data_IF_961279383324
#
_entry.id   IF_961279383324
#
_cell.length_a   1.000
_cell.length_b   1.000
_cell.length_c   1.000
_cell.angle_alpha   90.00
_cell.angle_beta   90.00
_cell.angle_gamma   90.00
#
_symmetry.space_group_name_H-M   'P 1'
#
loop_
_entity.id
_entity.type
_entity.pdbx_description
1 polymer ?
#
# COMPACT_ATOMS: atom_id res chain seq x y z
N UNK A 1 -17.60 26.15 9.67
CA UNK A 1 -17.10 25.89 8.39
C UNK A 1 -16.33 25.25 8.51
N UNK A 2 -16.59 23.96 8.63
CA UNK A 2 -15.45 22.76 9.17
C UNK A 2 -14.38 22.33 8.17
N UNK A 3 -13.42 22.92 8.28
CA UNK A 3 -12.18 22.21 7.30
C UNK A 3 -12.04 21.05 8.16
N UNK A 4 -11.47 20.05 6.87
CA UNK A 4 -10.96 18.95 7.57
C UNK A 4 -10.03 18.65 7.15
N UNK A 5 -8.69 19.06 8.02
CA UNK A 5 -7.72 19.42 7.41
C UNK A 5 -6.41 17.74 7.99
N UNK A 6 -6.89 16.69 6.78
CA UNK A 6 -5.95 15.80 7.06
C UNK A 6 -6.16 14.92 6.17
N UNK A 7 -5.07 15.13 5.05
CA UNK A 7 -5.40 13.74 4.47
C UNK A 7 -4.20 12.71 4.90
N UNK A 8 -4.24 11.78 5.98
CA UNK A 8 -3.67 11.37 6.50
C UNK A 8 -2.97 9.77 5.38
N UNK A 9 -1.79 10.17 5.07
CA UNK A 9 -1.37 8.98 4.01
C UNK A 9 -0.36 8.88 5.07
N UNK A 10 -0.67 7.64 5.74
CA UNK A 10 0.78 6.69 6.32
C UNK A 10 1.24 5.60 5.39
N UNK A 11 2.20 5.99 4.79
CA UNK A 11 3.24 5.12 4.30
C UNK A 11 4.36 4.73 4.97
N UNK A 12 4.91 3.57 4.97
CA UNK A 12 5.83 3.05 4.33
C UNK A 12 6.73 2.30 4.60
N UNK A 13 7.05 0.87 3.93
CA UNK A 13 7.83 -0.11 4.20
C UNK A 13 8.86 -0.63 3.20
N UNK A 14 10.28 -0.46 3.45
CA UNK A 14 10.73 -1.60 3.31
C UNK A 14 12.57 -1.38 3.92
N UNK A 15 12.96 -2.03 4.44
CA UNK A 15 13.98 -2.07 5.25
C UNK A 15 15.28 -1.53 4.24
N UNK A 16 15.31 -1.66 3.00
CA UNK A 16 16.37 -2.47 1.58
C UNK A 16 16.32 -1.25 1.00
N UNK A 17 16.22 0.16 0.58
CA UNK A 17 15.70 0.99 0.07
C UNK A 17 15.78 2.26 0.65
N UNK A 18 16.86 3.28 -0.15
CA UNK A 18 16.89 4.61 0.37
C UNK A 18 16.10 5.03 -0.11
N UNK A 19 15.03 6.18 0.50
CA UNK A 19 14.24 6.69 0.11
C UNK A 19 14.30 8.26 -0.33
N UNK A 20 15.25 8.39 -1.03
CA UNK A 20 15.79 9.74 -1.09
C UNK A 20 14.15 10.64 -1.92
N UNK A 21 13.04 10.42 -2.94
CA UNK A 21 12.30 10.92 -3.10
C UNK A 21 11.26 11.16 -1.86
N UNK A 22 10.91 10.27 -0.82
CA UNK A 22 10.30 10.42 0.27
C UNK A 22 10.78 11.94 0.87
N UNK A 23 11.87 11.56 0.95
CA UNK A 23 13.07 13.08 1.72
C UNK A 23 12.62 14.37 1.45
N UNK A 24 12.93 13.94 -0.13
CA UNK A 24 12.67 15.12 -0.69
C UNK A 24 10.96 15.67 -1.15
N UNK A 25 10.14 14.51 -0.68
CA UNK A 25 8.86 15.05 -0.40
C UNK A 25 8.36 15.52 0.70
N UNK A 26 9.09 15.22 1.87
CA UNK A 26 8.75 15.52 3.06
C UNK A 26 9.09 16.94 3.25
N UNK A 27 10.73 17.27 2.24
CA UNK A 27 10.81 18.69 2.58
C UNK A 27 10.11 19.65 1.92
N UNK A 28 9.08 19.21 0.78
CA UNK A 28 8.47 19.98 -0.05
C UNK A 28 7.32 20.35 0.57
N UNK A 29 6.92 19.61 1.51
CA UNK A 29 5.36 19.43 1.79
C UNK A 29 5.81 19.00 3.97
N UNK A 30 6.16 20.04 4.30
CA UNK A 30 6.90 19.53 5.65
C UNK A 30 5.48 19.49 6.68
N UNK A 31 4.32 20.47 6.13
CA UNK A 31 3.48 20.34 7.32
C UNK A 31 2.40 19.27 7.29
N UNK A 32 2.55 18.76 6.07
CA UNK A 32 1.01 17.35 5.44
C UNK A 32 1.53 15.85 5.25
N UNK A 33 2.91 15.90 5.35
CA UNK A 33 4.07 14.61 5.04
C UNK A 33 4.40 14.52 6.26
N UNK A 34 4.42 13.42 7.09
CA UNK A 34 4.83 13.00 7.77
C UNK A 34 5.46 11.31 7.66
N UNK A 35 6.69 10.82 7.87
CA UNK A 35 7.05 9.49 7.63
C UNK A 35 7.24 8.93 8.65
N UNK A 36 6.67 7.63 8.87
CA UNK A 36 7.05 6.66 10.25
C UNK A 36 7.56 5.54 9.44
N UNK A 37 8.52 4.77 10.24
CA UNK A 37 9.23 3.88 9.64
C UNK A 37 8.47 2.26 10.29
N UNK A 38 8.33 2.12 9.21
CA UNK A 38 7.68 0.66 9.20
C UNK A 38 8.36 -0.43 8.39
N UNK A 39 8.69 -1.62 9.41
CA UNK A 39 8.69 -2.98 8.66
C UNK A 39 8.01 -3.94 8.63
N UNK A 40 7.43 -4.48 8.03
CA UNK A 40 6.37 -5.42 7.29
C UNK A 40 6.36 -6.78 8.33
N UNK A 41 8.00 -7.35 8.33
CA UNK A 41 8.54 -8.38 8.37
C UNK A 41 8.88 -8.42 10.06
N UNK A 42 8.10 -7.76 10.73
CA UNK A 42 8.63 -7.07 12.31
C UNK A 42 7.24 -6.25 12.65
N UNK A 43 5.94 -7.45 13.67
CA UNK A 43 5.19 -6.91 13.97
C UNK A 43 5.29 -5.73 15.00
N UNK A 44 6.32 -5.85 15.89
CA UNK A 44 6.28 -4.33 17.18
C UNK A 44 6.88 -3.27 16.04
N UNK A 45 7.14 -3.18 15.04
CA UNK A 45 7.47 -2.05 14.66
C UNK A 45 6.13 -1.66 13.72
N UNK A 46 4.99 -2.53 13.36
CA UNK A 46 3.53 -2.14 13.13
C UNK A 46 2.83 -1.71 14.08
N UNK A 47 3.21 -2.82 15.20
CA UNK A 47 2.18 -2.35 16.24
C UNK A 47 3.25 -0.19 16.72
N UNK A 48 4.39 -0.31 16.72
CA UNK A 48 4.66 1.19 17.01
C UNK A 48 4.23 2.12 16.23
N UNK A 49 4.04 2.01 14.77
CA UNK A 49 3.63 2.73 14.13
C UNK A 49 1.78 3.05 13.90
N UNK A 50 1.32 2.11 14.37
CA UNK A 50 -0.11 2.08 14.91
C UNK A 50 -0.48 3.18 15.99
N UNK A 51 0.65 2.56 16.78
CA UNK A 51 0.34 3.76 18.51
C UNK A 51 0.76 5.08 18.14
N UNK A 52 1.65 5.80 16.84
CA UNK A 52 2.04 6.70 16.46
C UNK A 52 1.69 7.54 15.80
N UNK A 53 0.60 7.00 14.93
CA UNK A 53 -0.98 7.19 14.19
C UNK A 53 -1.92 7.62 15.07
N UNK A 54 -2.37 6.84 16.19
CA UNK A 54 -3.39 7.11 17.25
C UNK A 54 -3.13 8.82 18.10
N UNK A 55 -2.00 8.30 18.49
CA UNK A 55 -1.53 9.56 19.31
C UNK A 55 -1.28 10.95 18.70
N UNK A 56 -0.53 10.85 17.28
CA UNK A 56 -0.53 12.02 16.45
C UNK A 56 -1.55 12.63 15.89
N UNK A 57 -2.81 11.65 15.31
CA UNK A 57 -3.79 12.14 14.50
C UNK A 57 -5.31 11.78 14.94
N UNK A 58 -5.21 10.63 16.48
CA UNK A 58 -6.46 10.20 16.53
C UNK A 58 -6.97 9.01 16.12
N UNK A 59 -6.91 9.42 14.52
CA UNK A 59 -8.09 8.63 13.49
C UNK A 59 -7.20 8.34 12.21
N UNK A 60 -7.46 6.92 11.47
CA UNK A 60 -7.13 7.47 10.23
C UNK A 60 -8.23 6.99 8.93
N UNK A 61 -8.32 7.75 7.98
CA UNK A 61 -9.61 7.84 7.25
C UNK A 61 -9.00 7.07 5.66
N UNK A 62 -7.86 6.92 5.46
CA UNK A 62 -7.54 5.92 4.32
C UNK A 62 -6.50 5.24 5.02
N UNK A 63 -6.30 3.67 4.30
CA UNK A 63 -4.73 3.10 4.51
C UNK A 63 -4.70 2.07 2.90
N UNK A 64 -3.51 2.81 2.67
CA UNK A 64 -2.87 2.14 0.96
C UNK A 64 -2.13 1.39 1.47
N UNK A 65 -1.97 0.09 1.21
CA UNK A 65 -0.98 -0.88 0.99
C UNK A 65 -0.26 -1.59 -0.59
N UNK A 66 1.00 -0.33 -0.36
CA UNK A 66 1.58 -0.24 -1.53
C UNK A 66 2.57 -0.73 -1.69
N UNK A 67 3.16 -1.41 -0.33
CA UNK A 67 4.52 -2.26 -0.07
C UNK A 67 4.14 -3.74 -1.53
N UNK A 68 5.54 -4.14 -1.29
CA UNK A 68 5.80 -4.97 -2.03
C UNK A 68 7.11 -5.44 -2.82
N UNK A 69 7.51 -6.88 -2.69
CA UNK A 69 8.39 -7.18 -3.05
C UNK A 69 8.54 -8.40 -3.97
N UNK A 70 9.58 -8.43 -5.20
CA UNK A 70 9.34 -8.95 -6.27
C UNK A 70 11.04 -9.94 -7.16
N UNK A 71 12.32 -8.94 -6.69
CA UNK A 71 13.41 -9.03 -6.80
C UNK A 71 14.42 -8.22 -5.73
N UNK A 72 15.38 -8.82 -4.69
CA UNK A 72 16.06 -7.93 -3.94
C UNK A 72 17.18 -8.15 -4.60
N UNK A 73 18.39 -7.71 -4.77
CA UNK A 73 19.81 -8.21 -5.02
C UNK A 73 20.09 -9.24 -3.79
N UNK A 74 20.58 -10.59 -4.82
CA UNK A 74 21.20 -11.31 -3.90
C UNK A 74 20.54 -12.01 -2.69
N UNK A 75 19.67 -11.68 -2.35
CA UNK A 75 18.39 -12.17 -1.58
C UNK A 75 16.48 -12.86 -1.89
N UNK A 76 16.11 -12.14 -3.50
CA UNK A 76 15.00 -12.57 -3.94
C UNK A 76 15.24 -12.58 -5.37
N UNK A 77 14.99 -13.69 -6.13
CA UNK A 77 15.46 -13.46 -7.50
C UNK A 77 13.56 -14.11 -7.88
N UNK A 78 12.76 -14.07 -8.44
CA UNK A 78 11.68 -14.32 -9.19
C UNK A 78 11.90 -15.53 -9.72
N UNK A 79 10.76 -16.64 -9.25
CA UNK A 79 10.85 -17.89 -9.65
C UNK A 79 10.33 -17.65 -11.36
N UNK A 80 11.47 -18.15 -11.92
CA UNK A 80 10.77 -17.72 -13.49
C UNK A 80 10.94 -19.06 -14.14
N UNK A 81 11.50 -20.73 -13.05
CA UNK A 81 11.08 -22.29 -13.72
C UNK A 81 11.64 -23.18 -12.21
N UNK A 82 10.50 -23.62 -11.64
CA UNK A 82 10.50 -24.37 -10.87
C UNK A 82 11.35 -25.08 -10.17
N UNK A 83 12.86 -25.16 -10.93
CA UNK A 83 13.86 -25.57 -10.42
C UNK A 83 14.92 -24.90 -9.89
N UNK A 84 14.32 -23.53 -9.77
CA UNK A 84 14.96 -22.18 -9.01
C UNK A 84 14.23 -21.84 -7.61
N UNK A 85 13.24 -22.67 -7.35
CA UNK A 85 12.47 -22.31 -6.30
C UNK A 85 13.25 -22.53 -5.15
N UNK A 86 13.25 -21.62 -4.25
CA UNK A 86 13.73 -21.27 -2.89
C UNK A 86 13.00 -20.96 -1.40
N UNK A 87 12.66 -22.33 -0.63
CA UNK A 87 12.50 -21.67 0.47
C UNK A 87 12.34 -20.54 1.33
N UNK A 88 13.64 -20.04 1.19
CA UNK A 88 13.96 -18.75 2.14
C UNK A 88 13.28 -17.52 1.07
N UNK A 89 13.26 -17.24 0.27
CA UNK A 89 12.76 -16.56 -1.14
C UNK A 89 11.31 -16.59 -0.96
N UNK A 90 10.28 -17.75 -1.35
CA UNK A 90 8.94 -18.17 -0.95
C UNK A 90 8.41 -17.11 0.60
N UNK A 91 9.17 -17.45 1.73
CA UNK A 91 8.95 -16.86 2.26
C UNK A 91 8.90 -15.98 2.93
N UNK A 92 10.00 -15.40 2.41
CA UNK A 92 10.56 -13.77 2.45
C UNK A 92 9.21 -13.16 1.29
N UNK A 93 8.88 -13.49 0.66
CA UNK A 93 7.90 -13.17 -0.74
C UNK A 93 6.31 -13.20 0.07
N UNK A 94 6.16 -14.00 0.79
CA UNK A 94 4.90 -14.56 1.13
C UNK A 94 4.76 -13.41 3.04
N UNK A 95 5.91 -13.25 3.24
CA UNK A 95 5.71 -12.45 4.96
C UNK A 95 5.37 -11.11 4.19
N UNK A 96 6.09 -10.38 3.69
CA UNK A 96 6.09 -8.75 2.76
C UNK A 96 5.37 -8.99 1.82
N UNK A 97 4.54 -9.62 1.09
CA UNK A 97 3.12 -9.47 0.19
C UNK A 97 2.38 -9.54 0.72
N UNK A 98 1.91 -11.13 1.70
CA UNK A 98 0.53 -11.06 2.07
C UNK A 98 0.52 -10.86 3.40
N UNK A 99 1.09 -11.61 4.61
CA UNK A 99 1.32 -11.62 5.54
C UNK A 99 0.97 -10.20 6.66
N UNK A 100 2.42 -9.68 6.04
CA UNK A 100 2.55 -7.87 6.56
C UNK A 100 1.28 -6.90 6.13
N UNK A 101 1.27 -7.17 5.10
CA UNK A 101 -0.21 -6.47 4.54
C UNK A 101 -1.49 -6.38 5.34
N UNK A 102 -1.54 -7.97 5.95
CA UNK A 102 -2.72 -8.22 5.99
C UNK A 102 -2.66 -8.04 7.87
N UNK A 103 -1.27 -7.94 9.50
CA UNK A 103 -1.06 -7.57 10.55
C UNK A 103 -1.35 -5.91 10.29
N UNK A 104 -0.58 -5.26 9.13
CA UNK A 104 -1.35 -3.38 9.05
C UNK A 104 -2.41 -3.46 9.16
N UNK A 105 -3.33 -4.59 8.09
CA UNK A 105 -4.75 -4.11 8.32
C UNK A 105 -4.94 -4.43 9.44
N UNK A 106 -5.02 -5.53 10.00
CA UNK A 106 -5.54 -6.13 11.43
C UNK A 106 -5.48 -4.78 12.84
N UNK A 107 -4.45 -3.97 12.20
CA UNK A 107 -3.89 -3.29 13.30
C UNK A 107 -4.76 -1.63 13.39
N UNK A 108 -4.19 -1.16 12.12
CA UNK A 108 -4.48 0.41 11.53
C UNK A 108 -5.90 0.22 11.25
N UNK A 109 -6.73 -1.12 11.11
CA UNK A 109 -8.46 -1.10 11.56
C UNK A 109 -8.63 -0.73 12.67
N UNK A 110 -8.24 -0.95 13.93
CA UNK A 110 -8.44 -0.40 15.08
C UNK A 110 -8.16 1.17 15.67
N UNK A 111 -7.24 1.94 14.20
CA UNK A 111 -7.55 3.24 14.43
C UNK A 111 -8.09 4.10 13.24
N UNK A 112 -9.00 3.26 12.65
CA UNK A 112 -9.70 3.86 11.55
C UNK A 112 -10.96 4.49 12.27
N UNK A 113 -11.40 5.85 11.84
CA UNK A 113 -12.79 6.28 12.41
C UNK A 113 -13.92 5.58 13.01
N UNK A 114 -13.73 4.50 12.57
CA UNK A 114 -15.00 3.51 12.96
C UNK A 114 -15.04 3.05 13.80
N UNK A 115 -13.84 2.88 15.22
CA UNK A 115 -14.09 2.42 16.64
C UNK A 115 -14.17 3.19 17.35
N UNK A 116 -15.13 4.20 17.47
CA UNK A 116 -15.84 5.05 18.58
C UNK A 116 -17.35 4.12 18.32
N UNK A 117 -17.18 2.74 18.91
CA UNK A 117 -18.32 1.92 19.14
C UNK A 117 -19.52 2.23 20.50
N UNK A 118 -18.54 3.10 21.17
CA UNK A 118 -19.66 3.64 22.52
C UNK A 118 -20.79 3.79 22.30
N UNK A 119 -21.60 4.81 21.54
CA UNK A 119 -22.53 5.04 20.96
C UNK A 119 -22.94 4.90 19.70
N UNK A 120 -24.20 4.56 19.33
CA UNK A 120 -24.78 4.64 18.14
C UNK A 120 -24.54 5.09 17.55
N UNK A 121 -24.96 4.47 15.78
CA UNK A 121 -24.72 4.65 15.31
C UNK A 121 -23.79 5.60 14.61
N UNK A 122 -22.95 5.07 13.46
CA UNK A 122 -22.10 5.93 12.62
C UNK A 122 -22.28 5.51 10.76
N UNK A 123 -22.53 5.92 9.69
CA UNK A 123 -23.06 5.27 8.52
C UNK A 123 -22.17 5.10 6.92
N UNK A 124 -20.95 5.27 7.60
CA UNK A 124 -19.86 4.78 6.73
C UNK A 124 -19.51 3.60 6.45
N UNK A 125 -19.35 2.85 5.93
CA UNK A 125 -18.71 1.31 6.10
C UNK A 125 -17.21 1.52 5.65
N UNK A 126 -16.53 0.90 5.97
CA UNK A 126 -15.04 0.96 5.68
C UNK A 126 -15.04 0.00 4.15
N UNK A 127 -14.44 1.11 3.02
CA UNK A 127 -14.56 -0.17 1.89
C UNK A 127 -12.71 -0.77 1.73
N UNK A 128 -12.75 -1.57 1.33
CA UNK A 128 -11.69 -1.97 0.64
C UNK A 128 -12.03 -3.20 -0.12
N UNK A 129 -10.91 -2.43 -1.00
CA UNK A 129 -10.44 -2.93 -2.75
C UNK A 129 -9.27 -3.19 -3.05
N UNK A 130 -9.04 -4.08 -3.36
CA UNK A 130 -7.36 -4.86 -4.41
C UNK A 130 -7.48 -3.46 -5.77
N UNK A 131 -6.58 -3.35 -6.14
CA UNK A 131 -6.21 -2.60 -7.45
C UNK A 131 -4.52 -3.04 -8.05
N UNK A 132 -5.02 -3.32 -9.17
CA UNK A 132 -3.81 -3.90 -10.02
C UNK A 132 -3.63 -2.63 -10.96
N UNK A 133 -2.05 -2.09 -10.96
CA UNK A 133 -1.43 -0.90 -10.81
C UNK A 133 -1.26 -0.90 -12.79
N UNK A 134 -1.56 -1.93 -13.61
CA UNK A 134 -0.78 -2.89 -15.18
C UNK A 134 0.38 -2.91 -15.00
N UNK A 135 1.20 -2.72 -16.08
CA UNK A 135 2.84 -2.76 -15.41
C UNK A 135 2.97 -1.63 -15.80
N UNK A 136 4.05 -1.28 -14.42
CA UNK A 136 4.52 0.36 -14.24
C UNK A 136 5.76 -0.05 -14.34
N UNK A 137 6.83 1.03 -15.26
CA UNK A 137 7.81 1.26 -14.91
C UNK A 137 8.76 2.17 -13.54
N UNK A 138 8.66 0.84 -12.83
CA UNK A 138 9.41 0.94 -11.64
C UNK A 138 10.32 0.27 -11.28
N UNK A 139 11.47 0.72 -10.37
CA UNK A 139 12.57 -0.53 -10.09
C UNK A 139 12.13 -2.11 -9.61
N UNK A 140 10.67 -2.25 -8.89
CA UNK A 140 10.41 -3.60 -9.55
C UNK A 140 10.07 -4.28 -10.43
N UNK A 141 9.97 -3.32 -11.43
CA UNK A 141 9.27 -4.30 -12.61
C UNK A 141 10.34 -4.60 -13.84
N UNK A 142 11.31 -3.46 -13.47
CA UNK A 142 12.40 -2.94 -14.58
C UNK A 142 13.30 -4.15 -14.66
N UNK A 143 13.65 -5.78 -13.95
CA UNK A 143 13.70 -6.76 -14.87
C UNK A 143 12.90 -7.36 -15.67
N UNK A 144 11.85 -7.27 -15.46
CA UNK A 144 10.40 -8.16 -15.99
C UNK A 144 9.57 -7.08 -17.60
N UNK A 145 10.75 -5.97 -17.86
CA UNK A 145 10.09 -5.64 -18.79
C UNK A 145 10.14 -6.09 -19.78
N UNK A 146 11.02 -7.32 -20.29
CA UNK A 146 11.50 -7.47 -21.89
C UNK A 146 10.18 -7.40 -22.98
N UNK A 147 8.68 -8.38 -22.21
CA UNK A 147 8.03 -8.60 -23.16
C UNK A 147 6.63 -8.09 -23.02
N UNK A 148 7.05 -6.72 -22.51
CA UNK A 148 5.79 -5.82 -22.10
C UNK A 148 5.57 -5.34 -23.84
N UNK A 149 4.23 -6.05 -24.25
CA UNK A 149 3.56 -5.18 -25.36
C UNK A 149 3.57 -3.71 -25.80
N UNK A 150 3.55 -3.44 -27.10
CA UNK A 150 3.48 -2.20 -26.90
C UNK A 150 2.38 -1.20 -26.16
N UNK A 151 2.56 -0.13 -25.90
CA UNK A 151 1.73 0.85 -25.32
C UNK A 151 1.24 -0.08 -23.52
N UNK A 152 1.61 -0.73 -23.43
CA UNK A 152 1.03 -1.38 -22.07
C UNK A 152 2.40 -0.94 -21.05
N UNK A 153 3.50 -0.84 -21.38
CA UNK A 153 4.59 -0.19 -20.04
C UNK A 153 3.87 1.11 -19.73
N UNK A 154 3.43 1.53 -18.68
CA UNK A 154 3.09 2.77 -18.14
C UNK A 154 4.05 3.75 -17.65
N UNK A 155 3.97 4.62 -17.01
CA UNK A 155 4.96 5.94 -16.23
C UNK A 155 3.94 5.27 -15.10
N UNK A 156 4.96 6.16 -14.09
CA UNK A 156 4.54 5.99 -12.67
C UNK A 156 3.05 6.93 -12.13
N UNK A 157 2.96 7.97 -13.06
CA UNK A 157 2.38 8.99 -12.94
C UNK A 157 0.97 8.90 -13.72
N UNK A 158 1.13 7.86 -14.82
CA UNK A 158 0.00 7.78 -15.38
C UNK A 158 -0.89 6.66 -14.53
N UNK A 159 -0.32 5.47 -14.24
CA UNK A 159 -1.10 4.58 -13.29
C UNK A 159 -1.02 5.09 -11.66
N UNK A 160 -0.40 5.65 -10.98
CA UNK A 160 -1.11 6.68 -10.13
C UNK A 160 -2.12 7.54 -10.05
N UNK A 161 -2.37 8.21 -11.05
CA UNK A 161 -3.73 9.06 -12.01
C UNK A 161 -4.83 8.07 -11.75
N UNK A 162 -4.81 6.91 -12.55
CA UNK A 162 -5.80 5.99 -12.63
C UNK A 162 -6.32 5.27 -11.43
N UNK A 163 -4.96 4.82 -10.29
CA UNK A 163 -5.28 4.23 -9.56
C UNK A 163 -6.19 5.44 -8.35
N UNK A 164 -5.83 6.94 -8.19
CA UNK A 164 -6.41 7.31 -7.33
C UNK A 164 -7.64 8.06 -7.98
N UNK A 165 -8.24 7.67 -9.55
CA UNK A 165 -9.44 8.17 -9.32
C UNK A 165 -10.20 7.02 -9.36
N UNK A 166 -9.77 5.40 -8.88
CA UNK A 166 -10.70 4.79 -8.28
C UNK A 166 -11.13 4.61 -7.01
N UNK A 167 -9.59 5.13 -6.46
CA UNK A 167 -9.67 5.34 -4.69
C UNK A 167 -10.44 6.46 -4.48
N UNK A 168 -10.58 7.34 -4.96
CA UNK A 168 -11.56 8.64 -4.82
C UNK A 168 -12.61 8.60 -5.23
N UNK A 169 -13.51 7.87 -5.95
CA UNK A 169 -14.60 7.14 -6.26
C UNK A 169 -15.42 5.89 -5.92
N UNK A 170 -14.25 5.10 -5.05
CA UNK A 170 -14.70 3.96 -4.69
C UNK A 170 -15.83 3.84 -3.59
N UNK A 171 -17.86 3.30 -4.00
CA UNK A 171 -18.48 3.70 -3.10
C UNK A 171 -18.13 2.00 -1.95
N UNK A 172 -19.81 2.02 -1.28
CA UNK A 172 -19.71 1.17 -0.53
C UNK A 172 -19.90 -0.41 -1.05
N UNK A 173 -20.82 -0.15 -2.51
CA UNK A 173 -20.77 -1.35 -3.22
C UNK A 173 -19.62 -1.78 -4.17
N UNK A 174 -18.36 -1.32 -3.72
CA UNK A 174 -17.19 -1.94 -4.38
C UNK A 174 -16.22 -2.07 -3.58
N UNK A 175 -16.90 -2.82 -1.72
CA UNK A 175 -16.43 -2.90 -1.22
C UNK A 175 -16.20 -4.86 -1.47
N UNK A 176 -15.17 -5.03 -1.04
CA UNK A 176 -14.40 -6.50 -1.67
C UNK A 176 -13.84 -6.91 -3.41
N UNK A 177 -14.46 -6.12 -3.86
CA UNK A 177 -13.79 -5.50 -5.47
C UNK A 177 -11.99 -5.91 -5.39
N UNK A 178 -11.97 -6.42 -6.48
CA UNK A 178 -10.51 -5.83 -7.39
C UNK A 178 -10.48 -5.19 -8.70
N UNK A 179 -9.63 -4.12 -8.68
CA UNK A 179 -10.25 -3.36 -9.79
C UNK A 179 -8.84 -3.32 -10.43
N UNK A 180 -8.77 -3.28 -12.18
CA UNK A 180 -7.51 -2.84 -12.80
C UNK A 180 -7.16 -1.24 -12.93
N UNK A 181 -6.36 -1.01 -13.39
CA UNK A 181 -6.03 0.72 -13.44
C UNK A 181 -7.07 1.34 -14.60
N UNK A 182 -7.96 0.58 -15.68
CA UNK A 182 -8.83 1.30 -16.38
C UNK A 182 -9.97 1.35 -15.54
N UNK A 183 -10.29 0.89 -14.40
CA UNK A 183 -11.49 0.26 -13.38
C UNK A 183 -12.07 -0.60 -13.81
N UNK A 184 -12.22 -1.62 -14.58
CA UNK A 184 -12.29 -3.22 -15.04
C UNK A 184 -12.61 -3.33 -13.73
N UNK A 185 -13.30 -4.41 -13.63
CA UNK A 185 -13.34 -5.55 -12.71
C UNK A 185 -12.63 -6.88 -12.44
N UNK A 186 -11.84 -6.91 -12.04
CA UNK A 186 -10.63 -8.11 -12.50
C UNK A 186 -11.72 -9.69 -11.20
N UNK A 187 -11.87 -11.05 -12.26
CA UNK A 187 -12.35 -11.99 -11.26
C UNK A 187 -11.29 -12.38 -10.45
N UNK A 188 -11.44 -13.16 -9.35
CA UNK A 188 -10.99 -13.81 -8.30
C UNK A 188 -10.57 -15.78 -9.22
#
# INVERSE_FOLDING_TARGET
MLEYPCLTLVLWALKYVVVQGLLDLKNKFPKRLNILQLDLTIESSIKACTMSVREKYGSLNRLINASGILSIPNMLQPETTLNRVEKSSLMLAYEVNAVGPILVIRLLLAVTKTVSVEFEQKKDPIVCILLHPGIVDTDLSRPFQRNVPEGKLFTKEYSVQKLLNIINNAKSHDNDKFFAWDGQEIPW
#
